data_IF_507780314052
#
_entry.id   IF_507780314052
#
_cell.length_a   1.000
_cell.length_b   1.000
_cell.length_c   1.000
_cell.angle_alpha   90.00
_cell.angle_beta   90.00
_cell.angle_gamma   90.00
#
_symmetry.space_group_name_H-M   'P 1'
#
loop_
_entity.id
_entity.type
_entity.pdbx_description
1 polymer ?
#
# COMPACT_ATOMS: atom_id res chain seq x y z
N UNK A 1 30.26 -32.80 51.56
CA UNK A 1 29.68 -31.35 50.75
C UNK A 1 28.92 -32.05 49.74
N UNK A 2 27.73 -31.56 49.27
CA UNK A 2 26.54 -31.66 48.44
C UNK A 2 27.06 -30.44 47.31
N UNK A 3 28.03 -30.95 45.84
CA UNK A 3 27.83 -29.74 45.37
C UNK A 3 26.24 -29.87 44.26
N UNK A 4 25.46 -28.86 43.56
CA UNK A 4 24.87 -28.43 43.49
C UNK A 4 25.10 -27.98 42.26
N UNK A 5 24.17 -29.45 41.33
CA UNK A 5 24.51 -28.75 39.21
C UNK A 5 23.31 -28.16 39.58
N UNK A 6 23.72 -26.62 39.23
CA UNK A 6 22.56 -25.79 38.10
C UNK A 6 22.35 -25.92 36.96
N UNK A 7 21.74 -26.98 36.26
CA UNK A 7 21.67 -27.00 35.17
C UNK A 7 20.66 -25.80 34.71
N UNK A 8 21.51 -24.60 33.81
CA UNK A 8 20.57 -23.74 32.69
C UNK A 8 20.75 -24.59 31.76
N UNK A 9 18.81 -24.24 31.75
CA UNK A 9 18.45 -24.21 30.48
C UNK A 9 18.43 -23.15 29.44
N UNK A 10 19.47 -23.35 28.68
CA UNK A 10 19.26 -22.98 27.33
C UNK A 10 17.86 -22.64 26.55
N UNK A 11 17.11 -22.05 27.01
CA UNK A 11 15.63 -21.57 25.85
C UNK A 11 15.88 -21.15 24.45
N UNK A 12 16.14 -22.03 23.45
CA UNK A 12 16.68 -21.23 22.23
C UNK A 12 15.67 -20.32 21.56
N UNK A 13 16.28 -19.38 21.77
CA UNK A 13 15.95 -17.81 21.39
C UNK A 13 16.11 -18.18 19.86
N UNK A 14 16.93 -18.66 19.24
CA UNK A 14 16.47 -19.10 17.88
C UNK A 14 15.60 -19.50 17.55
N UNK A 15 14.69 -20.48 17.84
CA UNK A 15 13.47 -21.20 16.87
C UNK A 15 12.23 -20.15 16.75
N UNK A 16 12.22 -19.01 17.62
CA UNK A 16 10.92 -18.00 17.28
C UNK A 16 11.41 -17.30 16.28
N UNK A 17 12.71 -17.02 15.85
CA UNK A 17 13.35 -15.91 14.95
C UNK A 17 12.86 -16.39 13.32
N UNK A 18 13.08 -18.12 13.43
CA UNK A 18 13.15 -18.34 12.19
C UNK A 18 11.60 -18.52 11.33
N UNK A 19 11.18 -18.37 12.42
CA UNK A 19 9.46 -19.10 12.40
C UNK A 19 8.76 -17.78 11.65
N UNK A 20 9.16 -16.49 11.63
CA UNK A 20 8.32 -15.26 11.05
C UNK A 20 9.25 -15.23 9.83
N UNK A 21 10.10 -15.50 9.23
CA UNK A 21 10.41 -15.41 8.05
C UNK A 21 9.72 -16.14 7.01
N UNK A 22 8.78 -17.18 7.79
CA UNK A 22 8.23 -17.82 6.95
C UNK A 22 6.53 -18.07 6.57
N UNK A 23 6.77 -16.65 7.28
CA UNK A 23 4.93 -16.31 7.01
C UNK A 23 4.81 -15.00 7.01
N UNK A 24 3.74 -14.18 6.47
CA UNK A 24 3.76 -12.65 5.87
C UNK A 24 2.30 -12.20 6.51
N UNK A 25 1.75 -11.01 6.82
CA UNK A 25 1.09 -10.43 7.50
C UNK A 25 -0.09 -10.26 5.90
N UNK A 26 -1.00 -10.88 5.31
CA UNK A 26 -2.45 -10.79 4.43
C UNK A 26 -3.42 -9.86 4.99
N UNK A 27 -3.29 -8.47 4.61
CA UNK A 27 -4.29 -7.75 3.98
C UNK A 27 -5.50 -7.72 3.72
N UNK A 28 -6.72 -8.05 4.50
CA UNK A 28 -8.41 -8.34 3.55
C UNK A 28 -8.80 -6.96 3.58
N UNK A 29 -9.01 -5.87 2.82
CA UNK A 29 -9.79 -4.98 2.18
C UNK A 29 -11.00 -4.86 1.64
N UNK A 30 -12.05 -5.04 2.57
CA UNK A 30 -13.07 -5.16 1.58
C UNK A 30 -14.09 -4.38 1.24
N UNK A 31 -14.87 -4.06 0.82
CA UNK A 31 -15.88 -2.63 -0.03
C UNK A 31 -17.33 -3.55 -0.51
N UNK A 32 -18.19 -3.15 -0.83
CA UNK A 32 -19.22 -3.40 -1.89
C UNK A 32 -18.98 -3.97 -3.12
N UNK A 33 -17.54 -3.46 -3.72
CA UNK A 33 -17.67 -3.90 -4.70
C UNK A 33 -16.27 -5.61 -4.46
N UNK A 34 -16.29 -5.98 -3.40
CA UNK A 34 -15.56 -7.03 -3.20
C UNK A 34 -14.60 -7.09 -2.35
N UNK A 35 -13.79 -8.10 -1.70
CA UNK A 35 -12.50 -7.77 -1.50
C UNK A 35 -11.35 -8.22 -2.17
N UNK A 36 -10.04 -7.17 -2.00
CA UNK A 36 -8.71 -6.86 -2.28
C UNK A 36 -7.96 -8.10 -1.08
N UNK A 37 -6.80 -8.47 -1.67
CA UNK A 37 -5.78 -9.28 -0.71
C UNK A 37 -4.81 -8.07 -1.06
N UNK A 38 -3.83 -8.27 -0.07
CA UNK A 38 -2.74 -7.18 -0.13
C UNK A 38 -1.49 -7.61 1.05
N UNK A 39 -0.22 -8.03 0.47
CA UNK A 39 1.08 -8.12 1.03
C UNK A 39 1.38 -6.57 1.42
N UNK A 40 2.39 -6.60 2.57
CA UNK A 40 3.32 -5.91 2.77
C UNK A 40 4.66 -5.80 2.46
N UNK A 41 5.44 -5.20 2.28
CA UNK A 41 6.65 -5.44 1.73
C UNK A 41 7.92 -5.24 2.98
N UNK A 42 8.80 -6.20 3.01
CA UNK A 42 10.08 -5.81 4.63
C UNK A 42 11.06 -5.18 4.23
N UNK A 43 11.14 -4.77 2.63
CA UNK A 43 11.59 -3.49 2.83
C UNK A 43 11.73 -2.23 2.80
N UNK A 44 10.01 -2.31 3.69
CA UNK A 44 9.39 -0.49 4.15
C UNK A 44 9.01 -0.92 5.30
N UNK A 45 9.76 -1.21 6.48
CA UNK A 45 9.60 -2.08 7.61
C UNK A 45 8.69 -0.71 8.36
N UNK A 46 9.06 0.22 8.49
CA UNK A 46 7.72 1.15 9.12
C UNK A 46 6.62 1.36 8.72
N UNK A 47 6.76 1.51 7.20
CA UNK A 47 5.15 1.90 6.69
C UNK A 47 4.71 0.17 7.03
N UNK A 48 5.23 -1.03 6.83
CA UNK A 48 4.42 -2.48 6.70
C UNK A 48 3.82 -2.12 8.69
N UNK A 49 4.85 -2.33 9.70
CA UNK A 49 4.50 -2.34 11.06
C UNK A 49 3.46 -1.44 11.10
N UNK A 50 3.53 -0.14 11.13
CA UNK A 50 2.27 1.10 11.16
C UNK A 50 1.55 0.10 10.79
N UNK A 51 0.81 -0.27 9.27
CA UNK A 51 -0.38 -0.41 8.95
C UNK A 51 -0.76 -1.73 9.26
N UNK A 52 0.01 -2.49 9.67
CA UNK A 52 -0.57 -3.96 10.39
C UNK A 52 -0.81 -3.03 12.03
N UNK A 53 -0.50 -2.35 12.35
CA UNK A 53 -0.91 -1.89 13.89
C UNK A 53 -2.37 -1.25 13.40
N UNK A 54 -2.48 0.12 12.50
CA UNK A 54 -3.70 0.21 12.41
C UNK A 54 -4.96 -0.63 11.91
N UNK A 55 -4.31 -1.86 11.04
CA UNK A 55 -5.43 -2.65 10.86
C UNK A 55 -5.92 -3.93 12.05
N UNK A 56 -5.26 -3.72 12.81
CA UNK A 56 -4.83 -4.43 14.03
C UNK A 56 -5.91 -4.25 15.29
N UNK A 57 -6.12 -2.99 15.19
CA UNK A 57 -6.47 -2.11 15.92
C UNK A 57 -8.18 -1.36 15.37
N UNK A 58 -8.77 -2.20 13.84
CA UNK A 58 -9.70 -2.36 13.12
C UNK A 58 -9.93 -0.25 13.13
N UNK A 59 -8.70 0.52 12.96
CA UNK A 59 -8.72 1.60 12.86
C UNK A 59 -9.26 2.28 11.39
N UNK A 60 -8.92 1.22 10.27
CA UNK A 60 -9.37 1.73 9.29
C UNK A 60 -10.93 1.13 8.66
N UNK A 61 -11.07 0.67 9.58
CA UNK A 61 -12.87 -0.29 9.78
C UNK A 61 -14.15 1.13 9.78
N UNK A 62 -14.97 1.01 8.69
CA UNK A 62 -16.12 1.79 8.07
C UNK A 62 -15.40 3.29 7.54
N UNK A 63 -14.23 3.60 7.63
CA UNK A 63 -13.61 4.44 5.89
C UNK A 63 -13.63 4.53 4.99
N UNK A 64 -13.60 5.45 4.48
CA UNK A 64 -14.01 5.93 2.93
C UNK A 64 -12.51 5.59 2.14
N UNK A 65 -12.62 5.18 0.53
CA UNK A 65 -12.27 5.73 -0.40
C UNK A 65 -12.78 7.40 -0.56
N UNK A 66 -12.29 8.31 -0.06
CA UNK A 66 -12.60 9.64 -0.39
C UNK A 66 -12.11 10.38 -1.27
N UNK A 67 -11.13 9.86 -2.17
CA UNK A 67 -10.79 10.89 -3.37
C UNK A 67 -10.36 9.63 -4.43
N UNK A 68 -10.89 9.70 -5.92
CA UNK A 68 -11.03 9.14 -6.93
C UNK A 68 -10.56 9.81 -7.87
N UNK A 69 -9.22 9.64 -8.47
CA UNK A 69 -8.91 9.94 -9.97
C UNK A 69 -8.63 8.70 -10.75
N UNK A 70 -9.20 8.70 -11.44
CA UNK A 70 -9.43 8.06 -12.75
C UNK A 70 -8.29 8.21 -13.58
N UNK A 71 -7.43 6.71 -14.09
CA UNK A 71 -6.27 6.50 -14.69
C UNK A 71 -5.27 6.47 -13.17
N UNK A 72 -5.46 7.40 -12.13
CA UNK A 72 -4.56 7.44 -11.29
C UNK A 72 -4.07 6.08 -10.06
N UNK A 73 -5.21 6.69 -8.95
CA UNK A 73 -5.33 6.20 -8.05
C UNK A 73 -6.95 6.42 -7.66
N UNK A 74 -6.90 5.41 -6.49
CA UNK A 74 -7.77 5.34 -5.14
C UNK A 74 -7.18 5.67 -4.03
N UNK A 75 -7.81 6.63 -2.99
CA UNK A 75 -7.25 7.18 -1.78
C UNK A 75 -8.26 6.77 -0.97
N UNK A 76 -7.61 6.52 0.76
CA UNK A 76 -8.21 6.31 1.96
C UNK A 76 -7.68 6.91 2.87
N UNK A 77 -8.41 6.10 3.80
CA UNK A 77 -7.50 6.06 5.26
C UNK A 77 -7.73 7.74 6.05
N UNK A 78 -8.27 8.43 5.71
CA UNK A 78 -8.41 9.72 6.56
C UNK A 78 -9.37 9.02 7.24
N UNK A 79 -9.20 9.32 8.88
CA UNK A 79 -10.43 8.86 10.09
C UNK A 79 -11.55 9.84 10.13
N UNK A 80 -11.40 11.20 9.72
CA UNK A 80 -12.54 12.11 9.52
C UNK A 80 -14.05 11.49 8.45
N UNK A 81 -13.64 10.60 7.83
CA UNK A 81 -14.38 10.39 6.96
C UNK A 81 -15.29 9.04 7.22
N UNK A 82 -14.96 8.18 9.02
CA UNK A 82 -16.03 7.55 9.38
C UNK A 82 -17.49 7.88 9.76
N UNK A 83 -17.66 9.07 9.65
CA UNK A 83 -18.88 9.44 9.82
C UNK A 83 -19.23 10.79 9.02
N UNK A 84 -18.50 10.83 8.06
CA UNK A 84 -18.75 11.98 7.07
C UNK A 84 -19.98 11.96 6.46
N UNK A 85 -20.56 12.73 6.34
CA UNK A 85 -21.64 13.43 5.30
C UNK A 85 -21.51 13.06 3.91
N UNK A 86 -22.31 12.80 3.17
CA UNK A 86 -22.18 12.95 1.23
C UNK A 86 -22.04 14.63 1.25
N UNK A 87 -20.79 14.75 0.48
CA UNK A 87 -19.51 15.65 0.40
C UNK A 87 -19.35 16.71 1.62
N UNK A 88 -18.78 16.19 2.62
CA UNK A 88 -18.52 16.55 3.86
C UNK A 88 -16.80 16.61 2.80
N UNK A 89 -15.90 17.72 2.81
CA UNK A 89 -14.47 17.35 2.53
C UNK A 89 -13.73 16.40 3.47
N UNK A 90 -12.84 16.01 2.70
CA UNK A 90 -11.60 14.53 3.60
C UNK A 90 -10.09 14.91 2.72
N UNK A 91 -9.47 14.03 3.49
CA UNK A 91 -7.99 14.67 2.90
C UNK A 91 -7.13 14.89 4.24
N UNK A 92 -7.44 15.36 5.16
CA UNK A 92 -6.78 16.20 6.42
C UNK A 92 -6.84 15.62 7.35
N UNK A 93 -8.14 14.44 7.67
CA UNK A 93 -7.38 13.52 9.07
C UNK A 93 -5.81 12.56 9.29
N UNK A 94 -5.54 12.94 10.31
CA UNK A 94 -4.13 12.23 10.49
C UNK A 94 -4.24 11.31 11.87
N UNK A 95 -3.25 10.96 12.30
CA UNK A 95 -3.32 9.55 13.11
C UNK A 95 -2.09 10.85 14.22
N UNK A 96 -1.79 12.00 14.42
CA UNK A 96 -0.83 12.25 15.26
C UNK A 96 0.40 12.16 14.93
N UNK A 97 0.62 11.56 14.21
CA UNK A 97 2.40 11.82 13.54
C UNK A 97 2.32 11.25 11.85
N UNK A 98 3.39 11.39 11.70
CA UNK A 98 3.69 10.94 10.04
C UNK A 98 4.93 9.82 10.36
N UNK A 99 5.18 9.27 8.74
CA UNK A 99 6.45 8.06 9.06
C UNK A 99 7.54 8.51 7.79
N UNK A 100 8.59 8.73 8.48
CA UNK A 100 9.91 8.64 8.12
C UNK A 100 10.11 8.05 6.38
N UNK A 101 10.34 8.59 5.66
CA UNK A 101 10.29 8.09 4.08
C UNK A 101 11.11 7.15 4.08
N UNK A 102 10.39 5.86 3.19
CA UNK A 102 11.05 4.35 2.56
C UNK A 102 11.36 4.24 1.18
N UNK A 103 12.11 5.02 0.36
CA UNK A 103 12.12 5.14 -1.13
C UNK A 103 12.69 4.00 -1.24
N UNK A 104 12.14 2.97 -1.89
CA UNK A 104 12.90 1.52 -2.44
C UNK A 104 13.05 1.72 -3.82
N UNK A 105 13.86 1.76 -4.49
CA UNK A 105 14.15 1.67 -5.81
C UNK A 105 13.38 0.40 -7.07
N UNK A 106 13.53 -0.62 -6.00
CA UNK A 106 13.03 -1.82 -6.69
C UNK A 106 11.08 -1.54 -6.53
N UNK A 107 10.42 -1.08 -5.48
CA UNK A 107 9.35 -0.84 -5.07
C UNK A 107 8.99 0.41 -6.04
N UNK A 108 8.20 0.59 -6.86
CA UNK A 108 7.55 1.95 -8.41
C UNK A 108 6.19 1.45 -8.03
N UNK A 109 5.37 2.38 -8.70
CA UNK A 109 4.36 2.69 -8.72
C UNK A 109 3.11 1.57 -9.85
N UNK A 110 3.66 0.61 -10.14
CA UNK A 110 2.32 -0.32 -10.61
C UNK A 110 1.01 0.28 -10.38
N UNK A 111 0.09 -0.32 -11.57
CA UNK A 111 -0.82 -0.28 -10.98
C UNK A 111 -1.17 -1.64 -9.48
N UNK A 112 -2.07 -1.65 -8.51
CA UNK A 112 -2.03 -2.05 -7.77
C UNK A 112 -0.96 -2.21 -6.50
N UNK A 113 0.06 -1.22 -6.75
CA UNK A 113 0.95 -1.00 -6.18
C UNK A 113 0.11 0.04 -4.65
N UNK A 114 0.07 -0.70 -3.15
CA UNK A 114 0.20 0.08 -2.13
C UNK A 114 0.87 1.49 -2.10
N UNK A 115 0.82 2.23 -1.64
CA UNK A 115 1.44 3.37 -1.20
C UNK A 115 0.97 4.55 -0.28
N UNK A 116 1.93 5.34 0.52
CA UNK A 116 1.74 5.95 1.42
C UNK A 116 1.06 7.65 1.01
N UNK A 117 -0.08 8.13 1.35
CA UNK A 117 -0.24 9.49 0.63
C UNK A 117 1.13 10.38 2.19
N UNK A 118 1.11 11.78 1.20
CA UNK A 118 1.48 12.69 2.24
C UNK A 118 1.55 14.51 1.72
N UNK A 119 1.66 15.51 2.63
CA UNK A 119 1.75 16.47 2.49
C UNK A 119 2.86 16.82 1.43
N UNK A 120 3.17 18.25 0.84
CA UNK A 120 4.14 18.82 0.82
C UNK A 120 5.28 19.62 1.57
N UNK A 121 5.70 18.12 2.62
CA UNK A 121 6.88 18.39 3.50
C UNK A 121 8.14 18.25 2.58
N UNK A 122 9.07 18.92 3.25
CA UNK A 122 10.56 18.81 2.54
C UNK A 122 10.85 16.95 3.18
N UNK A 123 10.83 16.82 4.15
CA UNK A 123 11.32 15.35 4.62
C UNK A 123 10.50 14.19 3.69
N UNK A 124 9.49 14.58 2.93
CA UNK A 124 8.64 13.56 2.44
C UNK A 124 8.11 12.49 3.09
N UNK A 125 8.08 12.73 4.22
CA UNK A 125 7.61 11.88 5.32
C UNK A 125 5.93 11.66 4.77
N UNK A 126 5.39 10.25 4.96
CA UNK A 126 3.96 9.88 5.10
C UNK A 126 3.01 10.49 5.98
N UNK A 127 1.74 10.66 5.57
CA UNK A 127 0.61 10.22 6.51
C UNK A 127 0.85 8.96 7.30
N UNK A 128 0.52 9.20 8.81
CA UNK A 128 0.52 7.90 9.43
C UNK A 128 -0.32 6.94 8.95
N UNK A 129 -1.69 7.47 8.07
CA UNK A 129 -2.95 6.35 8.20
C UNK A 129 -3.42 6.83 6.54
N UNK A 130 -2.94 7.79 5.73
CA UNK A 130 -3.17 8.23 4.85
C UNK A 130 -3.17 7.21 3.92
N UNK A 131 -3.28 6.43 2.77
CA UNK A 131 -2.69 5.60 1.44
C UNK A 131 -3.58 5.63 0.17
N UNK A 132 -3.11 4.93 -0.88
CA UNK A 132 -3.55 5.15 -2.31
C UNK A 132 -3.10 3.81 -2.71
N UNK A 133 -4.13 3.30 -3.27
CA UNK A 133 -3.94 2.20 -4.31
C UNK A 133 -3.79 2.86 -5.65
N UNK A 134 -2.75 2.77 -6.78
CA UNK A 134 -2.73 2.67 -7.92
C UNK A 134 -3.21 2.06 -9.09
N UNK A 135 -4.69 2.58 -9.46
CA UNK A 135 -5.17 2.26 -10.66
C UNK A 135 -3.68 2.16 -11.70
N UNK A 136 -3.86 3.72 -12.32
CA UNK A 136 -2.35 4.16 -12.84
C UNK A 136 -3.48 4.20 -14.66
N UNK A 137 -2.34 4.14 -15.68
CA UNK A 137 -2.84 3.99 -17.14
C UNK A 137 -1.96 3.06 -17.30
N UNK A 138 -2.36 1.99 -18.33
CA UNK A 138 -1.45 1.21 -19.33
C UNK A 138 -0.88 2.43 -19.96
N UNK A 139 0.45 2.87 -20.58
CA UNK A 139 1.25 3.62 -21.52
C UNK A 139 1.77 3.16 -22.91
N UNK A 140 1.42 3.88 -23.67
CA UNK A 140 2.15 3.62 -25.19
C UNK A 140 3.12 4.32 -24.88
N UNK A 141 3.78 3.62 -25.98
CA UNK A 141 5.41 4.25 -25.93
C UNK A 141 5.80 5.86 -25.82
N UNK A 142 4.93 6.22 -26.80
CA UNK A 142 4.85 7.58 -27.21
C UNK A 142 4.47 8.37 -25.79
N UNK A 143 3.76 7.94 -25.04
CA UNK A 143 2.91 8.85 -24.06
C UNK A 143 3.92 8.34 -22.51
N UNK A 144 4.82 7.18 -22.25
CA UNK A 144 5.51 6.71 -21.47
C UNK A 144 6.28 7.78 -21.72
N UNK A 145 7.25 8.00 -22.87
CA UNK A 145 9.18 8.69 -23.32
C UNK A 145 8.21 10.62 -23.38
N UNK A 146 6.87 10.70 -23.37
CA UNK A 146 7.21 11.99 -22.89
C UNK A 146 6.91 12.53 -20.90
N UNK A 147 6.40 11.15 -20.68
CA UNK A 147 5.94 10.89 -19.35
C UNK A 147 7.76 11.18 -18.39
N UNK A 148 8.30 10.26 -18.77
CA UNK A 148 10.25 10.22 -18.78
C UNK A 148 10.51 11.18 -18.82
N UNK A 149 10.69 12.13 -20.40
CA UNK A 149 11.26 13.52 -20.28
C UNK A 149 11.11 14.27 -19.43
N UNK A 150 9.42 14.25 -18.90
CA UNK A 150 9.09 14.90 -17.69
C UNK A 150 10.03 15.01 -16.25
N UNK A 151 10.07 13.60 -16.27
CA UNK A 151 10.59 13.35 -15.03
C UNK A 151 11.84 13.76 -14.51
N UNK A 152 12.81 13.44 -15.76
CA UNK A 152 14.38 13.71 -15.82
C UNK A 152 14.44 15.13 -15.71
N UNK A 153 13.62 15.99 -16.52
CA UNK A 153 13.20 17.69 -16.18
C UNK A 153 13.19 18.14 -15.08
N UNK A 154 12.43 17.20 -14.08
CA UNK A 154 12.48 17.29 -12.54
C UNK A 154 13.09 17.06 -11.77
N UNK A 155 14.60 16.13 -12.03
CA UNK A 155 15.42 15.23 -11.81
C UNK A 155 14.85 14.19 -10.77
N UNK A 156 13.74 13.41 -11.51
CA UNK A 156 13.07 12.42 -10.71
C UNK A 156 13.73 11.24 -10.87
N UNK A 157 13.22 10.07 -10.29
CA UNK A 157 13.54 8.78 -10.54
C UNK A 157 13.17 8.17 -11.84
N UNK A 158 13.80 7.89 -12.71
CA UNK A 158 13.70 7.32 -14.28
C UNK A 158 13.55 6.21 -14.35
N UNK A 159 12.34 5.69 -14.25
CA UNK A 159 11.98 3.95 -14.36
C UNK A 159 13.09 3.23 -15.32
N UNK A 160 13.44 2.37 -14.33
CA UNK A 160 14.54 0.70 -15.50
C UNK A 160 13.37 0.39 -16.36
N UNK A 161 14.21 -0.17 -17.86
CA UNK A 161 13.43 -0.96 -19.04
C UNK A 161 12.66 -1.91 -18.58
N UNK A 162 12.84 -2.77 -17.57
CA UNK A 162 12.01 -3.70 -16.67
C UNK A 162 10.81 -3.10 -16.25
N UNK A 163 10.36 -2.06 -15.54
CA UNK A 163 9.96 -0.98 -14.89
C UNK A 163 8.53 -0.13 -16.23
N UNK A 164 9.77 0.26 -17.04
CA UNK A 164 8.82 0.63 -18.27
C UNK A 164 7.89 -0.05 -18.88
N UNK A 165 8.31 -1.58 -19.15
CA UNK A 165 7.20 -2.90 -19.98
C UNK A 165 6.64 -2.90 -18.77
N UNK A 166 6.84 -2.95 -17.43
CA UNK A 166 5.33 -3.03 -16.19
C UNK A 166 4.31 -2.05 -16.86
N UNK A 167 4.60 -0.77 -16.96
CA UNK A 167 3.81 0.48 -16.95
C UNK A 167 3.18 0.04 -18.46
N UNK A 168 3.53 -0.44 -19.63
CA UNK A 168 3.32 -0.51 -21.07
C UNK A 168 2.05 -2.08 -21.27
N UNK A 169 2.37 -2.52 -20.27
CA UNK A 169 1.51 -3.56 -20.34
C UNK A 169 0.34 -4.00 -18.88
N UNK A 170 0.62 -3.59 -17.36
CA UNK A 170 -0.09 -3.39 -16.67
C UNK A 170 -0.61 -2.17 -16.42
N UNK A 171 0.08 -1.48 -16.34
CA UNK A 171 0.29 0.53 -16.20
C UNK A 171 0.51 0.77 -14.91
N UNK A 172 0.67 1.73 -14.29
CA UNK A 172 1.32 2.89 -13.63
C UNK A 172 1.07 4.06 -13.35
N UNK A 173 2.07 4.66 -12.09
CA UNK A 173 1.90 6.13 -11.99
C UNK A 173 3.44 6.55 -12.07
N UNK A 174 4.79 6.05 -13.30
CA UNK A 174 5.68 6.34 -13.03
C UNK A 174 6.25 7.84 -12.29
N UNK A 175 5.26 9.06 -12.70
CA UNK A 175 6.13 10.23 -11.91
C UNK A 175 5.97 10.10 -10.07
N UNK A 176 5.52 8.95 -9.62
CA UNK A 176 5.86 9.28 -8.08
C UNK A 176 6.84 8.35 -7.91
N UNK A 177 7.52 7.63 -8.87
CA UNK A 177 8.67 6.70 -8.33
C UNK A 177 9.66 7.49 -7.81
N UNK A 178 10.09 6.99 -6.55
CA UNK A 178 11.56 7.29 -6.02
C UNK A 178 11.09 9.00 -4.75
N UNK A 179 9.45 9.00 -4.73
CA UNK A 179 8.91 10.26 -3.99
C UNK A 179 7.66 10.16 -3.08
N UNK A 180 7.16 8.95 -3.11
CA UNK A 180 6.30 8.36 -2.05
C UNK A 180 6.96 7.09 -2.09
N UNK A 181 6.13 6.70 -0.79
CA UNK A 181 7.04 5.18 -0.25
C UNK A 181 5.83 4.02 -0.44
N UNK A 182 5.97 3.24 -1.77
CA UNK A 182 5.58 2.00 -1.82
C UNK A 182 5.61 1.03 -1.19
N UNK A 183 4.66 0.73 -0.28
CA UNK A 183 4.87 -0.32 1.01
C UNK A 183 3.93 -1.75 1.20
N UNK A 184 3.23 -2.04 -0.01
CA UNK A 184 2.30 -3.11 -0.38
C UNK A 184 2.13 -3.53 -2.16
N UNK A 185 1.02 -4.16 -1.99
CA UNK A 185 0.73 -4.81 -3.57
C UNK A 185 -0.68 -5.26 -3.64
N UNK A 186 -1.80 -4.96 -4.04
CA UNK A 186 -2.73 -6.04 -4.21
C UNK A 186 -2.24 -7.34 -5.18
N UNK A 187 -2.29 -8.57 -3.93
CA UNK A 187 -2.12 -9.46 -5.06
C UNK A 187 -3.62 -10.67 -5.53
N UNK A 188 -4.60 -10.04 -5.27
CA UNK A 188 -5.64 -10.91 -5.74
C UNK A 188 -6.86 -9.47 -5.78
N UNK A 189 -7.69 -9.54 -6.80
CA UNK A 189 -8.81 -8.74 -6.66
C UNK A 189 -8.37 -7.16 -7.17
N UNK A 190 -7.06 -7.50 -7.83
CA UNK A 190 -6.75 -6.30 -8.85
C UNK A 190 -8.00 -5.86 -9.41
N UNK A 191 -8.98 -6.03 -10.44
CA UNK A 191 -10.34 -5.56 -10.94
C UNK A 191 -11.11 -4.71 -9.95
N UNK A 192 -11.00 -4.62 -8.67
CA UNK A 192 -11.55 -3.86 -7.89
C UNK A 192 -11.34 -2.60 -7.76
N UNK A 193 -10.10 -2.74 -7.97
CA UNK A 193 -9.55 -0.91 -7.89
C UNK A 193 -9.86 -0.40 -9.62
N UNK A 194 -10.64 -1.21 -10.07
CA UNK A 194 -11.01 -0.49 -11.49
C UNK A 194 -12.33 -0.21 -11.35
N UNK A 195 -13.10 -1.38 -10.18
CA UNK A 195 -14.60 -0.87 -9.87
C UNK A 195 -14.99 0.52 -8.95
N UNK A 196 -14.27 0.62 -8.70
CA UNK A 196 -13.89 1.74 -7.53
C UNK A 196 -13.42 3.11 -8.43
N UNK A 197 -13.00 2.81 -9.04
CA UNK A 197 -12.23 3.84 -10.14
C UNK A 197 -12.97 4.21 -10.62
N UNK A 198 -13.98 3.95 -11.31
CA UNK A 198 -15.35 4.04 -12.21
C UNK A 198 -16.64 4.46 -11.60
N UNK A 199 -16.09 4.43 -10.56
CA UNK A 199 -17.50 5.23 -9.57
C UNK A 199 -17.99 6.90 -10.14
N UNK A 200 -19.04 7.38 -10.09
CA UNK A 200 -19.38 9.12 -10.59
C UNK A 200 -18.53 9.68 -9.03
N UNK A 201 -18.38 11.01 -9.15
CA UNK A 201 -17.85 11.75 -8.82
C UNK A 201 -17.46 13.22 -8.61
N UNK A 202 -17.57 14.10 -7.48
CA UNK A 202 -17.99 15.69 -7.97
C UNK A 202 -16.67 16.06 -8.69
N UNK A 203 -16.50 17.22 -8.69
CA UNK A 203 -15.49 18.12 -9.30
C UNK A 203 -14.26 18.08 -7.89
N UNK A 204 -13.99 17.57 -6.81
CA UNK A 204 -12.71 17.23 -5.96
C UNK A 204 -12.73 16.10 -5.89
N UNK A 205 -12.97 15.37 -6.78
CA UNK A 205 -12.33 13.75 -6.73
C UNK A 205 -13.24 13.27 -5.88
N UNK A 206 -14.42 12.91 -5.29
CA UNK A 206 -14.87 12.49 -4.23
C UNK A 206 -16.21 11.85 -4.79
N UNK A 207 -16.19 10.47 -4.64
CA UNK A 207 -17.46 9.58 -4.87
C UNK A 207 -18.25 10.20 -4.40
N UNK A 208 -19.53 10.30 -5.41
CA UNK A 208 -20.90 10.50 -5.00
C UNK A 208 -21.25 9.38 -4.22
N UNK A 209 -21.25 8.60 -4.23
CA UNK A 209 -21.43 7.23 -3.51
C UNK A 209 -20.36 6.69 -2.67
N UNK A 210 -20.78 6.74 -1.26
CA UNK A 210 -19.13 6.56 -0.19
C UNK A 210 -19.08 5.42 -0.25
N UNK A 211 -17.81 4.61 -0.50
CA UNK A 211 -17.48 3.33 -0.98
C UNK A 211 -16.56 3.08 0.35
N UNK A 212 -17.44 2.75 1.34
CA UNK A 212 -16.75 2.24 2.59
C UNK A 212 -15.67 0.89 2.11
N UNK A 213 -14.90 1.06 3.22
CA UNK A 213 -13.91 -0.01 3.57
C UNK A 213 -14.00 -0.86 5.06
N UNK A 214 -13.55 -2.02 4.97
CA UNK A 214 -13.07 -2.93 6.18
C UNK A 214 -11.79 -3.64 6.14
N UNK A 215 -11.09 -3.81 7.01
CA UNK A 215 -9.90 -4.22 6.75
C UNK A 215 -9.55 -5.26 8.23
N UNK A 216 -9.21 -6.41 7.39
CA UNK A 216 -8.71 -7.69 8.87
C UNK A 216 -7.36 -7.93 8.13
N UNK A 217 -6.76 -8.66 8.82
CA UNK A 217 -5.22 -8.99 8.37
C UNK A 217 -4.69 -10.64 9.68
N UNK A 218 -4.16 -11.21 8.83
CA UNK A 218 -3.63 -12.60 9.29
C UNK A 218 -2.34 -13.12 9.60
N UNK A 219 -1.42 -13.53 10.19
CA UNK A 219 0.00 -14.19 9.68
C UNK A 219 -0.55 -15.24 9.35
N UNK A 220 0.20 -15.37 7.64
CA UNK A 220 -0.36 -16.62 6.87
C UNK A 220 0.93 -16.98 6.41
N UNK A 221 1.43 -18.35 6.40
CA UNK A 221 2.55 -18.98 5.96
C UNK A 221 2.64 -17.96 4.42
N UNK A 222 3.70 -17.76 3.78
CA UNK A 222 3.87 -17.62 2.46
C UNK A 222 3.59 -18.40 0.99
N UNK A 223 4.09 -19.78 1.81
CA UNK A 223 4.05 -20.93 1.02
C UNK A 223 1.85 -21.27 0.22
N UNK A 224 1.34 -20.39 1.43
CA UNK A 224 0.08 -20.42 1.10
C UNK A 224 -0.51 -19.64 0.62
N UNK A 225 0.29 -18.25 0.75
CA UNK A 225 -0.33 -17.01 -0.10
C UNK A 225 0.10 -17.53 -1.66
N UNK A 226 1.72 -18.22 -1.94
CA UNK A 226 2.09 -18.22 -3.05
C UNK A 226 0.73 -19.47 -3.94
N UNK A 227 0.62 -20.51 -2.90
CA UNK A 227 -0.37 -21.43 -3.58
C UNK A 227 -1.65 -20.74 -3.93
N UNK A 228 -2.38 -19.93 -3.06
CA UNK A 228 -3.66 -19.34 -3.53
C UNK A 228 -4.01 -18.62 -4.70
N UNK A 229 -2.92 -17.15 -3.96
CA UNK A 229 -3.11 -16.21 -5.11
C UNK A 229 -2.24 -16.34 -6.31
N UNK A 230 -1.46 -17.11 -6.89
CA UNK A 230 -0.15 -16.98 -7.48
C UNK A 230 1.33 -16.12 -7.07
N UNK A 231 1.04 -15.50 -6.06
CA UNK A 231 2.03 -14.36 -5.63
C UNK A 231 3.70 -14.98 -5.50
N UNK A 232 4.39 -14.51 -5.99
CA UNK A 232 5.55 -14.64 -6.14
C UNK A 232 6.81 -13.67 -5.28
N UNK A 233 6.76 -14.07 -4.45
CA UNK A 233 7.80 -13.53 -3.40
C UNK A 233 9.08 -13.19 -4.31
N UNK A 234 9.86 -11.73 -4.72
CA UNK A 234 11.03 -11.87 -4.90
C UNK A 234 12.25 -12.22 -4.00
N UNK A 235 13.00 -12.81 -4.27
CA UNK A 235 14.05 -13.59 -3.40
C UNK A 235 15.18 -12.51 -2.92
#
# INVERSE_FOLDING_TARGET
>A
MRKLLLILLFIPVLSIAQNRKKKDYLVSLTTSFGTMRLVLYDQTPKHKENFIKLVNQKFYDSLLFHRIIPLFMIQGGDPNSRKAQDDQPLGNGDVGYKIPAEFVPALFHKKGALSAARDNNPEKASSGCQFYIVQGRVWDDAGLQKQIDRIQTLKGHVPTDEQKQVYKTLGGAPHLDGNYTVFGEVIDGLAIVDSIAKQPRNEMDRPEKNVRMTMTGDWVKKKKITKQYGYKYQL
#
